data_IF_354755352551
#
_entry.id   IF_354755352551
#
_cell.length_a   1.000
_cell.length_b   1.000
_cell.length_c   1.000
_cell.angle_alpha   90.00
_cell.angle_beta   90.00
_cell.angle_gamma   90.00
#
_symmetry.space_group_name_H-M   'P 1'
#
loop_
_entity.id
_entity.type
_entity.pdbx_description
1 polymer ?
#
# COMPACT_ATOMS: atom_id res chain seq x y z
N UNK A 1 -1.88 -12.27 -6.33
CA UNK A 1 -0.66 -10.97 -6.84
C UNK A 1 -1.62 -9.66 -7.05
N UNK A 2 -0.80 -8.80 -6.36
CA UNK A 2 -0.83 -7.13 -6.44
C UNK A 2 -0.50 -6.81 -8.18
N UNK A 3 -1.27 -6.31 -8.46
CA UNK A 3 -1.17 -6.05 -9.90
C UNK A 3 -0.59 -4.18 -10.06
N UNK A 4 -1.92 -3.49 -9.34
CA UNK A 4 -1.36 -2.30 -8.84
C UNK A 4 -2.05 -1.69 -7.64
N UNK A 5 -1.68 -0.54 -7.18
CA UNK A 5 -2.90 0.25 -6.03
C UNK A 5 -2.29 1.70 -6.73
N UNK A 6 -3.99 2.15 -6.89
CA UNK A 6 -3.98 3.91 -7.55
C UNK A 6 -4.54 4.76 -6.52
N UNK A 7 -4.30 5.36 -5.94
CA UNK A 7 -4.53 6.28 -5.69
C UNK A 7 -5.01 7.70 -6.00
N UNK A 8 -6.57 8.27 -6.03
CA UNK A 8 -6.56 9.35 -6.98
C UNK A 8 -6.90 10.43 -5.89
N UNK A 9 -6.60 11.94 -6.17
CA UNK A 9 -5.99 12.56 -4.89
C UNK A 9 -6.65 13.84 -5.59
N UNK A 10 -7.11 14.75 -5.20
CA UNK A 10 -7.31 16.12 -5.33
C UNK A 10 -6.16 16.91 -4.76
N UNK A 11 -5.20 17.58 -5.01
CA UNK A 11 -4.38 18.33 -4.49
C UNK A 11 -4.55 19.67 -5.13
N UNK A 12 -4.31 20.75 -4.11
CA UNK A 12 -4.05 22.09 -5.18
C UNK A 12 -3.38 23.00 -4.02
N UNK A 13 -2.40 24.07 -4.62
CA UNK A 13 -1.02 25.07 -3.74
C UNK A 13 -0.43 23.77 -2.86
N UNK A 14 -0.23 24.11 -1.76
CA UNK A 14 0.54 23.38 -0.46
C UNK A 14 -0.38 22.18 0.24
N UNK A 15 -1.91 22.01 -0.48
CA UNK A 15 -2.18 20.70 0.68
C UNK A 15 -1.38 19.83 -0.61
N UNK A 16 -1.38 18.42 0.16
CA UNK A 16 -0.91 17.63 0.26
C UNK A 16 -1.62 16.08 0.61
N UNK A 17 -1.67 15.08 0.10
CA UNK A 17 -2.40 13.74 0.01
C UNK A 17 -0.48 13.00 0.08
N UNK A 18 -0.07 12.31 1.05
CA UNK A 18 0.78 11.01 1.53
C UNK A 18 -0.32 10.08 1.55
N UNK A 19 1.20 8.87 1.06
CA UNK A 19 0.62 7.49 1.61
C UNK A 19 1.67 6.52 2.36
N UNK A 20 1.14 5.54 2.92
CA UNK A 20 2.80 4.81 3.19
C UNK A 20 1.78 3.18 3.08
N UNK A 21 2.66 1.92 3.32
CA UNK A 21 1.87 0.85 3.26
C UNK A 21 2.43 -0.04 4.38
N UNK A 22 1.56 -0.97 5.09
CA UNK A 22 2.56 -2.33 5.72
C UNK A 22 1.74 -3.31 5.57
N UNK A 23 2.38 -4.37 6.15
CA UNK A 23 1.59 -5.78 6.15
C UNK A 23 1.40 -6.56 7.18
N UNK A 24 2.04 -5.27 8.98
CA UNK A 24 2.02 -5.86 9.92
C UNK A 24 1.06 -4.80 11.56
N UNK A 25 0.88 -3.52 10.62
CA UNK A 25 -0.08 -2.64 11.07
C UNK A 25 1.20 -2.20 11.94
N UNK A 26 2.59 -2.44 12.22
CA UNK A 26 3.66 -1.84 12.85
C UNK A 26 5.15 -1.07 12.46
N UNK A 27 5.19 -1.73 11.27
CA UNK A 27 6.00 -1.29 10.20
C UNK A 27 5.80 -0.79 9.06
N UNK A 28 5.39 0.83 8.84
CA UNK A 28 5.10 1.13 7.67
C UNK A 28 6.31 1.35 6.00
N UNK A 29 6.26 1.51 5.22
CA UNK A 29 6.80 1.03 4.35
C UNK A 29 6.64 2.14 3.07
N UNK A 30 7.72 2.82 2.09
CA UNK A 30 7.10 3.89 0.96
C UNK A 30 8.41 2.94 -0.07
N UNK A 31 7.34 3.78 -1.12
CA UNK A 31 8.34 3.43 -2.13
C UNK A 31 9.34 4.55 -2.66
N UNK A 32 10.65 4.54 -2.58
CA UNK A 32 11.35 5.53 -3.06
C UNK A 32 12.81 4.73 -3.58
N UNK A 33 13.23 5.43 -4.42
CA UNK A 33 14.08 5.27 -5.47
C UNK A 33 15.21 3.61 -5.79
N UNK A 34 13.43 3.00 -6.09
CA UNK A 34 13.54 1.70 -7.08
C UNK A 34 13.74 0.61 -5.29
N UNK A 35 13.11 1.00 -4.52
CA UNK A 35 13.44 0.01 -3.59
C UNK A 35 12.39 -0.08 -2.53
N UNK A 36 11.71 -0.75 -1.41
CA UNK A 36 10.72 -0.48 -0.64
C UNK A 36 11.98 -0.24 0.61
N UNK A 37 11.16 0.91 1.19
CA UNK A 37 11.62 1.58 2.41
C UNK A 37 10.83 1.86 3.71
N UNK A 38 11.41 0.99 4.88
CA UNK A 38 11.12 1.05 6.08
C UNK A 38 11.02 2.43 6.88
N UNK A 39 9.74 3.37 7.13
CA UNK A 39 9.73 4.42 7.81
C UNK A 39 9.83 4.41 9.00
N UNK A 40 9.39 3.15 10.06
CA UNK A 40 9.21 2.71 11.09
C UNK A 40 7.69 2.75 11.27
N UNK A 41 7.22 2.46 12.36
CA UNK A 41 5.90 2.93 13.22
C UNK A 41 5.41 3.86 12.82
N UNK A 42 3.80 4.42 12.60
CA UNK A 42 3.05 5.34 12.46
C UNK A 42 1.92 5.38 13.69
N UNK A 43 1.85 6.22 14.74
CA UNK A 43 1.21 6.98 15.22
C UNK A 43 -0.28 7.31 14.78
N UNK A 44 -1.18 7.23 15.44
CA UNK A 44 -3.00 8.01 15.31
C UNK A 44 -2.78 8.99 16.17
N UNK A 45 -1.57 10.34 15.60
CA UNK A 45 -1.75 11.45 16.33
C UNK A 45 -1.07 12.54 15.74
N UNK A 46 -0.28 13.52 15.87
CA UNK A 46 -0.10 14.92 14.89
C UNK A 46 1.54 13.70 14.86
N UNK A 47 2.55 13.29 15.18
CA UNK A 47 3.86 12.88 15.69
C UNK A 47 3.21 11.89 14.06
N UNK A 48 2.53 10.86 14.22
CA UNK A 48 2.24 9.98 13.11
C UNK A 48 1.98 10.67 11.63
N UNK A 49 1.28 11.66 11.76
CA UNK A 49 0.87 12.48 10.82
C UNK A 49 1.74 12.87 10.03
N UNK A 50 3.05 14.47 11.30
CA UNK A 50 4.10 15.00 10.43
C UNK A 50 4.92 14.23 9.56
N UNK A 51 4.98 12.53 10.30
CA UNK A 51 6.15 11.75 9.98
C UNK A 51 5.31 11.19 8.52
N UNK A 52 4.04 11.16 8.34
CA UNK A 52 3.34 10.47 7.09
C UNK A 52 3.69 11.26 6.04
N UNK A 53 3.81 12.90 6.59
CA UNK A 53 3.46 13.98 5.57
C UNK A 53 4.96 14.21 4.78
N UNK A 54 5.98 14.03 5.45
CA UNK A 54 7.28 14.23 5.37
C UNK A 54 7.58 12.92 4.77
N UNK A 55 7.72 11.87 4.57
CA UNK A 55 8.42 10.70 4.22
C UNK A 55 7.00 9.74 3.46
N UNK A 56 5.77 9.91 3.50
CA UNK A 56 4.92 9.28 2.46
C UNK A 56 4.90 9.37 0.94
N UNK A 57 4.86 8.29 0.29
CA UNK A 57 4.63 8.38 -0.98
C UNK A 57 3.80 9.69 -1.38
N UNK A 58 3.94 10.32 -2.43
CA UNK A 58 2.60 10.89 -3.49
C UNK A 58 1.72 9.73 -4.05
N UNK A 59 0.56 10.23 -4.45
CA UNK A 59 -0.27 9.47 -5.09
C UNK A 59 0.39 8.87 -7.18
N UNK A 60 1.37 9.53 -7.32
CA UNK A 60 2.02 9.52 -8.01
C UNK A 60 3.02 8.43 -8.19
N UNK A 61 3.75 8.68 -6.70
CA UNK A 61 4.49 6.80 -6.48
C UNK A 61 3.95 5.88 -6.51
N UNK A 62 2.44 5.81 -5.76
CA UNK A 62 1.97 4.80 -5.35
C UNK A 62 1.45 4.17 -6.81
N UNK A 63 0.80 5.08 -7.39
CA UNK A 63 0.55 4.81 -8.94
C UNK A 63 1.38 3.90 -9.39
N UNK A 64 2.68 4.13 -9.73
CA UNK A 64 3.64 3.85 -10.33
C UNK A 64 4.02 2.41 -10.13
N UNK A 65 3.61 2.19 -8.72
CA UNK A 65 4.10 0.78 -8.41
C UNK A 65 3.64 -0.66 -9.34
N UNK A 66 4.13 -0.96 -9.78
CA UNK A 66 3.80 -2.28 -10.60
C UNK A 66 3.99 -3.45 -9.88
N UNK A 67 3.59 -4.87 -10.91
CA UNK A 67 3.34 -6.33 -10.31
C UNK A 67 4.58 -6.69 -9.56
N UNK A 68 5.69 -6.64 -10.50
CA UNK A 68 7.20 -6.67 -10.31
C UNK A 68 7.65 -6.19 -8.51
N UNK A 69 7.36 -5.07 -8.23
CA UNK A 69 7.67 -4.28 -7.08
C UNK A 69 7.12 -4.49 -6.31
N UNK A 70 5.32 -5.07 -6.36
CA UNK A 70 4.31 -5.14 -5.54
C UNK A 70 5.38 -6.68 -5.31
N UNK A 71 5.72 -7.48 -5.93
CA UNK A 71 5.96 -8.98 -5.18
C UNK A 71 6.97 -9.00 -4.30
N UNK A 72 8.14 -7.83 -4.82
CA UNK A 72 9.29 -7.56 -3.87
C UNK A 72 9.26 -7.08 -2.43
N UNK A 73 7.59 -6.24 -2.32
CA UNK A 73 7.23 -6.06 -0.78
C UNK A 73 6.94 -7.03 -0.13
N UNK A 74 6.86 -8.43 -0.91
CA UNK A 74 5.70 -9.70 -0.29
C UNK A 74 7.49 -10.91 -0.02
N UNK A 75 8.89 -10.33 -0.56
CA UNK A 75 9.83 -11.69 -0.94
C UNK A 75 9.81 -12.60 0.76
N UNK A 76 9.85 -11.56 1.69
CA UNK A 76 9.63 -12.55 2.99
C UNK A 76 8.65 -13.74 3.13
N UNK A 77 8.07 -13.33 1.94
CA UNK A 77 6.53 -14.60 2.19
C UNK A 77 6.68 -14.90 0.87
N UNK A 78 7.76 -15.23 0.29
CA UNK A 78 7.88 -16.24 -1.04
C UNK A 78 7.16 -14.86 -2.47
N UNK A 79 7.00 -14.06 -2.37
CA UNK A 79 6.22 -13.02 -2.83
C UNK A 79 4.93 -12.78 -3.26
N UNK A 80 4.50 -13.54 -2.32
CA UNK A 80 2.66 -13.89 -1.41
C UNK A 80 2.23 -12.61 -1.26
N UNK A 81 1.23 -12.16 -1.36
CA UNK A 81 0.68 -11.18 -0.63
C UNK A 81 -0.08 -11.67 0.66
N UNK A 82 -0.12 -11.58 1.47
CA UNK A 82 -0.38 -12.06 2.76
C UNK A 82 -1.61 -10.57 3.90
N UNK A 83 -1.16 -9.23 4.39
CA UNK A 83 -2.02 -8.28 4.72
C UNK A 83 -1.25 -7.27 3.68
N UNK A 84 -2.11 -6.50 4.00
CA UNK A 84 -1.65 -5.28 3.08
C UNK A 84 -2.40 -4.08 3.91
N UNK A 85 -2.11 -3.10 4.59
CA UNK A 85 -3.06 -1.77 4.96
C UNK A 85 -2.13 -0.73 4.25
N UNK A 86 -3.04 0.59 4.29
CA UNK A 86 -2.76 1.84 3.79
C UNK A 86 -2.73 2.51 4.77
N UNK A 87 -1.99 3.44 5.51
CA UNK A 87 -2.14 5.06 5.81
C UNK A 87 -2.26 6.31 5.09
N UNK A 88 -2.93 7.04 5.58
CA UNK A 88 -2.94 8.18 4.62
C UNK A 88 -2.88 9.63 5.29
N UNK A 89 -1.81 10.37 5.22
CA UNK A 89 -2.21 11.65 5.80
C UNK A 89 -2.00 12.88 4.74
N UNK A 90 -3.34 13.77 5.31
CA UNK A 90 -3.80 14.68 4.24
C UNK A 90 -3.19 16.12 4.92
N UNK A 91 -2.36 17.27 4.73
CA UNK A 91 -1.86 18.58 5.16
C UNK A 91 -2.22 19.57 4.17
N UNK A 92 -2.95 20.14 4.71
CA UNK A 92 -3.32 21.58 4.34
C UNK A 92 -2.92 22.74 5.61
N UNK A 93 -2.23 23.48 4.99
CA UNK A 93 -1.19 24.94 5.63
C UNK A 93 -2.06 25.91 5.40
N UNK A 94 -3.10 26.24 4.73
CA UNK A 94 -3.56 27.33 4.35
C UNK A 94 -4.87 26.66 3.82
N UNK A 95 -6.10 26.75 5.03
CA UNK A 95 -7.33 26.17 4.70
C UNK A 95 -8.30 27.33 3.53
N UNK A 96 -8.07 28.61 3.45
CA UNK A 96 -8.57 29.06 2.42
C UNK A 96 -8.33 28.96 0.87
N UNK A 97 -6.84 28.23 0.72
CA UNK A 97 -6.35 28.13 -0.73
C UNK A 97 -6.33 26.83 -0.96
N UNK A 98 -5.81 25.86 0.20
CA UNK A 98 -5.42 24.18 -0.22
C UNK A 98 -6.67 23.53 -0.03
N UNK A 99 -6.01 22.40 -1.08
CA UNK A 99 -7.14 21.53 -1.06
C UNK A 99 -6.38 20.35 -0.81
N UNK A 100 -6.89 19.39 -0.05
CA UNK A 100 -6.40 17.90 -0.51
C UNK A 100 -7.38 16.97 0.25
N UNK A 101 -7.70 16.14 -1.26
CA UNK A 101 -8.72 15.19 -0.85
C UNK A 101 -8.27 14.03 -1.26
N UNK A 102 -8.80 12.63 -0.48
CA UNK A 102 -8.78 11.68 -1.26
C UNK A 102 -10.11 11.06 -2.04
N UNK A 103 -10.19 10.74 -3.15
CA UNK A 103 -11.56 10.46 -4.18
C UNK A 103 -11.66 9.12 -4.25
N UNK A 104 -10.55 8.33 -4.55
CA UNK A 104 -10.52 6.99 -4.60
C UNK A 104 -9.32 6.12 -4.69
N UNK A 105 -9.25 4.81 -3.62
CA UNK A 105 -8.16 3.91 -3.68
C UNK A 105 -9.06 2.66 -4.16
N UNK A 106 -7.82 2.44 -5.51
CA UNK A 106 -8.20 1.20 -6.15
C UNK A 106 -7.34 0.21 -5.94
N UNK A 107 -7.20 -1.03 -5.49
CA UNK A 107 -6.34 -2.03 -5.36
C UNK A 107 -6.66 -3.27 -6.09
N UNK A 108 -5.43 -3.50 -7.04
CA UNK A 108 -6.19 -4.29 -8.42
C UNK A 108 -5.51 -5.42 -8.18
N UNK A 109 -5.88 -6.69 -7.98
CA UNK A 109 -5.22 -8.37 -7.22
C UNK A 109 -5.53 -9.47 -8.24
N UNK A 110 -5.00 -10.56 -8.58
CA UNK A 110 -5.24 -11.78 -8.94
C UNK A 110 -5.31 -12.35 -8.34
N UNK A 111 -6.51 -13.12 -8.05
CA UNK A 111 -7.01 -14.45 -7.19
C UNK A 111 -6.66 -15.39 -8.43
N UNK A 112 -5.87 -15.71 -7.99
CA UNK A 112 -4.79 -17.04 -8.12
C UNK A 112 -5.78 -18.28 -7.04
N UNK A 113 -6.38 -18.51 -8.01
CA UNK A 113 -7.14 -19.86 -7.44
C UNK A 113 -6.85 -20.96 -7.96
N UNK A 114 -5.53 -21.33 -7.32
CA UNK A 114 -4.51 -22.99 -8.32
C UNK A 114 -5.61 -24.15 -8.25
N UNK A 115 -5.18 -24.59 -9.50
CA UNK A 115 -5.67 -26.04 -9.08
C UNK A 115 -4.98 -26.94 -9.31
N UNK A 116 -4.22 -28.01 -7.96
CA UNK A 116 -3.52 -28.66 -8.41
C UNK A 116 -3.93 -29.82 -9.43
N UNK A 117 -3.48 -30.34 -10.54
CA UNK A 117 -3.89 -31.86 -10.29
C UNK A 117 -3.67 -32.70 -9.63
N UNK A 118 -5.12 -33.15 -9.14
CA UNK A 118 -4.84 -34.70 -8.06
C UNK A 118 -4.25 -35.33 -9.09
N UNK A 119 -3.04 -36.44 -8.53
CA UNK A 119 -3.01 -37.44 -9.29
C UNK A 119 -3.70 -38.52 -8.41
N UNK A 120 -3.98 -39.79 -8.82
CA UNK A 120 -4.64 -41.06 -8.29
C UNK A 120 -4.25 -41.11 -6.88
N UNK A 121 -2.94 -41.30 -6.32
CA UNK A 121 -2.11 -41.06 -5.27
C UNK A 121 -2.52 -39.98 -4.26
N UNK A 122 -3.29 -38.83 -4.64
CA UNK A 122 -2.92 -37.93 -3.21
C UNK A 122 -4.92 -37.64 -3.28
N UNK A 123 -5.11 -37.40 -2.64
CA UNK A 123 -6.67 -36.63 -2.52
C UNK A 123 -6.40 -35.39 -1.00
N UNK A 124 -6.47 -34.14 -1.41
CA UNK A 124 -6.58 -33.17 0.06
C UNK A 124 -8.30 -32.71 -0.55
N UNK A 125 -8.48 -32.24 0.73
CA UNK A 125 -10.07 -31.66 0.72
C UNK A 125 -9.54 -30.66 2.56
N UNK A 126 -9.89 -29.52 1.73
CA UNK A 126 -9.73 -28.23 2.53
C UNK A 126 -10.80 -27.62 2.62
N UNK A 127 -11.41 -27.93 4.15
CA UNK A 127 -12.60 -26.62 4.12
C UNK A 127 -11.99 -25.89 5.18
N UNK A 128 -12.99 -24.88 4.24
CA UNK A 128 -12.73 -23.41 5.40
C UNK A 128 -13.94 -23.44 6.03
N UNK A 129 -13.31 -22.69 7.46
CA UNK A 129 -13.85 -22.56 9.24
C UNK A 129 -13.99 -20.95 8.90
#
# INVERSE_FOLDING_TARGET
QINSATLTATQTNDGAVRVAVTRDLVNWHVWRGGQWVDIGALTTDTVGATKLITDGMTPADIGGINAAQWTQFFDANGGVPDYLAFAFALDITDPATDVATIDRLVLNVNEASSWKLQTPAEVEVRWRT
#
